data_IF_388991246120
#
_entry.id   IF_388991246120
#
_cell.length_a   1.000
_cell.length_b   1.000
_cell.length_c   1.000
_cell.angle_alpha   90.00
_cell.angle_beta   90.00
_cell.angle_gamma   90.00
#
_symmetry.space_group_name_H-M   'P 1'
#
loop_
_entity.id
_entity.type
_entity.pdbx_description
1 polymer ?
#
# COMPACT_ATOMS: atom_id res chain seq x y z
N UNK A 1 -6.13 -16.83 -16.18
CA UNK A 1 -5.45 -15.68 -17.51
C UNK A 1 -5.95 -14.14 -17.61
N UNK A 2 -5.21 -13.44 -16.95
CA UNK A 2 -6.24 -12.68 -16.36
C UNK A 2 -6.08 -11.51 -17.93
N UNK A 3 -6.95 -11.44 -18.65
CA UNK A 3 -7.28 -9.94 -19.85
C UNK A 3 -7.55 -8.87 -19.68
N UNK A 4 -6.24 -8.00 -19.00
CA UNK A 4 -6.48 -6.87 -18.99
C UNK A 4 -7.15 -5.73 -20.19
N UNK A 5 -8.73 -5.57 -19.91
CA UNK A 5 -9.03 -4.37 -20.97
C UNK A 5 -8.08 -3.34 -20.57
N UNK A 6 -7.61 -2.94 -21.82
CA UNK A 6 -7.09 -0.98 -21.41
C UNK A 6 -8.45 -0.04 -21.47
N UNK A 7 -8.75 -0.14 -20.31
CA UNK A 7 -10.07 0.82 -20.09
C UNK A 7 -8.80 2.25 -19.70
N UNK A 8 -10.02 3.42 -20.11
CA UNK A 8 -9.46 4.99 -20.13
C UNK A 8 -9.11 5.02 -18.41
N UNK A 9 -7.77 5.57 -18.54
CA UNK A 9 -7.07 5.44 -16.83
C UNK A 9 -7.97 7.16 -16.67
N UNK A 10 -7.82 7.13 -15.24
CA UNK A 10 -8.44 8.44 -14.47
C UNK A 10 -7.32 9.13 -14.19
N UNK A 11 -7.41 10.24 -13.90
CA UNK A 11 -5.69 11.08 -14.26
C UNK A 11 -5.31 11.41 -12.04
N UNK A 12 -5.61 10.77 -11.84
CA UNK A 12 -5.39 9.97 -10.29
C UNK A 12 -4.86 8.51 -10.49
N UNK A 13 -4.57 7.73 -11.72
CA UNK A 13 -5.33 6.83 -11.59
C UNK A 13 -3.41 6.07 -10.97
N UNK A 14 -3.41 5.11 -9.81
CA UNK A 14 -2.23 4.18 -9.83
C UNK A 14 -2.27 2.89 -11.02
N UNK A 15 -1.11 2.38 -10.81
CA UNK A 15 -1.53 0.66 -12.10
C UNK A 15 -1.48 -0.54 -11.23
N UNK A 16 -1.00 -0.37 -9.84
CA UNK A 16 -1.08 -0.88 -8.83
C UNK A 16 -1.22 -0.61 -7.51
N UNK A 17 -1.70 -1.38 -6.14
CA UNK A 17 -1.93 -1.51 -5.07
C UNK A 17 -1.08 -2.06 -4.45
N UNK A 18 0.32 -1.41 -3.28
CA UNK A 18 0.55 -2.79 -2.66
C UNK A 18 0.26 -1.98 -1.01
N UNK A 19 -0.36 -3.22 -0.37
CA UNK A 19 -0.72 -3.42 1.06
C UNK A 19 0.23 -4.10 1.68
N UNK A 20 0.82 -3.10 2.88
CA UNK A 20 2.18 -3.63 3.44
C UNK A 20 1.91 -4.29 4.86
N UNK A 21 2.50 -5.31 5.06
CA UNK A 21 2.59 -6.27 6.49
C UNK A 21 0.99 -5.43 7.05
N UNK A 22 0.33 -5.28 6.99
CA UNK A 22 -1.15 -5.55 7.47
C UNK A 22 -1.39 -6.43 8.03
N UNK A 23 -0.58 -7.36 8.90
CA UNK A 23 -0.84 -8.41 9.70
C UNK A 23 -0.83 -8.47 11.72
N UNK A 24 -1.51 -9.23 11.85
CA UNK A 24 -1.41 -8.72 13.43
C UNK A 24 -0.62 -8.71 14.19
N UNK A 25 0.89 -9.16 13.98
CA UNK A 25 2.04 -8.95 14.52
C UNK A 25 2.62 -7.37 14.53
N UNK A 26 1.79 -6.61 13.61
CA UNK A 26 2.22 -4.84 13.56
C UNK A 26 0.72 -4.26 13.91
N UNK A 27 -0.02 -4.82 13.71
CA UNK A 27 -1.45 -4.37 13.89
C UNK A 27 -1.70 -4.24 15.62
N UNK A 28 -1.45 -4.81 16.39
CA UNK A 28 -1.65 -4.98 17.96
C UNK A 28 -0.52 -3.93 18.73
N UNK A 29 0.27 -3.35 18.06
CA UNK A 29 1.11 -2.07 18.36
C UNK A 29 0.55 -0.83 17.81
N UNK A 30 -0.44 -0.47 17.24
CA UNK A 30 -1.12 0.31 16.92
C UNK A 30 -2.08 0.72 17.90
N UNK A 31 -2.49 2.11 18.20
CA UNK A 31 -3.65 2.68 18.90
C UNK A 31 -5.12 2.04 18.18
N UNK A 32 -6.14 1.33 18.94
CA UNK A 32 -7.27 1.29 18.67
C UNK A 32 -8.36 1.73 17.23
N UNK A 33 -7.31 3.59 17.75
CA UNK A 33 -8.33 4.45 17.10
C UNK A 33 -7.84 4.30 15.46
N UNK A 34 -6.49 4.28 15.72
CA UNK A 34 -5.35 4.58 14.64
C UNK A 34 -6.03 3.37 13.77
N UNK A 35 -5.90 1.94 14.46
CA UNK A 35 -5.96 0.55 13.77
C UNK A 35 -7.30 0.50 12.91
N UNK A 36 -8.41 1.48 13.16
CA UNK A 36 -9.89 1.09 13.00
C UNK A 36 -9.91 2.15 11.45
N UNK A 37 -9.19 3.17 11.96
CA UNK A 37 -9.28 4.25 11.08
C UNK A 37 -8.25 3.61 9.54
N UNK A 38 -7.71 3.26 9.75
CA UNK A 38 -6.31 2.90 8.15
C UNK A 38 -7.06 1.55 8.17
N UNK A 39 -7.69 0.62 8.47
CA UNK A 39 -8.51 -0.55 8.17
C UNK A 39 -9.63 0.12 7.52
N UNK A 40 -10.63 0.64 7.64
CA UNK A 40 -11.46 1.77 7.33
C UNK A 40 -11.00 2.15 5.92
N UNK A 41 -10.44 2.76 5.73
CA UNK A 41 -9.42 3.83 4.30
C UNK A 41 -9.10 3.12 3.65
N UNK A 42 -8.06 2.04 4.10
CA UNK A 42 -7.89 0.23 3.23
C UNK A 42 -8.87 -0.44 2.07
N UNK A 43 -10.38 -0.69 3.02
CA UNK A 43 -10.86 -1.36 2.37
C UNK A 43 -11.77 -0.85 1.19
N UNK A 44 -11.91 1.10 1.40
CA UNK A 44 -12.59 1.90 0.49
C UNK A 44 -11.43 1.46 -0.67
N UNK A 45 -10.60 1.50 -0.88
CA UNK A 45 -9.76 1.31 -1.76
C UNK A 45 -9.20 -0.02 -2.11
N UNK A 46 -9.39 -0.93 -1.60
CA UNK A 46 -9.25 -2.43 -1.58
C UNK A 46 -11.12 -2.69 -2.61
N UNK A 47 -11.93 -2.10 -2.51
CA UNK A 47 -12.95 -1.98 -3.16
C UNK A 47 -12.81 -1.33 -4.41
N UNK A 48 -12.62 -0.12 -4.66
CA UNK A 48 -12.23 0.22 -5.40
C UNK A 48 -11.38 -0.48 -6.69
N UNK A 49 -9.78 -1.01 -6.11
CA UNK A 49 -9.17 -1.94 -7.15
C UNK A 49 -10.34 -2.93 -7.49
N UNK A 50 -11.01 -3.45 -6.54
CA UNK A 50 -11.54 -4.61 -7.15
C UNK A 50 -12.56 -4.69 -8.48
N UNK A 51 -13.08 -3.05 -7.72
CA UNK A 51 -14.39 -2.82 -8.59
C UNK A 51 -14.01 -2.74 -10.27
N UNK A 52 -12.46 -2.22 -10.45
CA UNK A 52 -11.90 -1.55 -11.64
C UNK A 52 -10.92 -2.37 -11.77
N UNK A 53 -10.90 -3.09 -11.94
CA UNK A 53 -9.68 -4.89 -12.08
C UNK A 53 -8.21 -4.07 -12.02
N UNK A 54 -7.94 -3.56 -11.07
CA UNK A 54 -6.82 -2.74 -10.58
C UNK A 54 -6.03 -3.90 -9.84
N UNK A 55 -4.74 -4.41 -10.24
CA UNK A 55 -3.97 -5.26 -9.55
C UNK A 55 -3.40 -4.72 -7.98
N UNK A 56 -3.58 -6.17 -7.06
CA UNK A 56 -3.56 -5.42 -5.68
C UNK A 56 -2.51 -6.50 -5.18
N UNK A 57 -1.33 -5.90 -4.68
CA UNK A 57 -0.62 -7.17 -4.11
C UNK A 57 -0.05 -6.68 -2.50
N UNK A 58 -0.12 -8.27 -2.19
CA UNK A 58 0.17 -8.03 -0.52
C UNK A 58 1.52 -8.27 0.19
N UNK A 59 1.93 -7.61 0.47
CA UNK A 59 3.29 -7.57 1.00
C UNK A 59 3.56 -7.58 2.17
N UNK A 60 4.00 -9.11 2.72
CA UNK A 60 4.12 -9.60 4.12
C UNK A 60 5.12 -9.63 4.71
N UNK A 61 5.68 -9.24 5.87
CA UNK A 61 6.75 -9.83 6.56
C UNK A 61 6.45 -11.14 6.86
N UNK A 62 7.97 -11.70 6.85
CA UNK A 62 8.03 -13.40 7.20
C UNK A 62 7.52 -13.32 8.41
N UNK A 63 7.20 -14.42 9.42
CA UNK A 63 6.70 -14.56 10.33
C UNK A 63 5.72 -13.68 11.56
N UNK A 64 5.52 -12.87 10.38
CA UNK A 64 3.82 -11.54 10.80
C UNK A 64 2.64 -12.12 11.29
N UNK A 65 2.42 -13.34 10.42
CA UNK A 65 1.34 -14.16 10.26
C UNK A 65 0.49 -13.26 9.05
N UNK A 66 -0.64 -14.15 8.51
CA UNK A 66 -1.40 -13.70 7.08
C UNK A 66 -1.83 -12.09 7.46
N UNK A 67 -1.84 -10.96 6.66
CA UNK A 67 -2.64 -9.66 6.16
C UNK A 67 -4.33 -10.39 6.92
N UNK A 68 -4.25 -9.13 7.67
CA UNK A 68 -5.71 -9.47 8.76
C UNK A 68 -7.12 -9.51 8.28
N UNK A 69 -8.21 -10.36 8.22
CA UNK A 69 -9.28 -10.99 7.79
C UNK A 69 -9.89 -9.79 7.11
N UNK A 70 -10.26 -8.55 7.97
CA UNK A 70 -10.89 -7.11 7.39
C UNK A 70 -10.60 -6.66 6.37
N UNK A 71 -9.24 -7.31 5.96
CA UNK A 71 -8.85 -6.35 4.44
C UNK A 71 -9.08 -7.88 3.60
N UNK A 72 -8.75 -8.99 4.04
CA UNK A 72 -8.53 -9.94 3.10
C UNK A 72 -9.79 -10.52 2.56
N UNK A 73 -10.90 -10.01 3.66
CA UNK A 73 -12.18 -10.61 3.13
C UNK A 73 -13.33 -9.77 1.93
N UNK A 74 -12.48 -8.96 1.80
CA UNK A 74 -12.29 -7.46 0.84
C UNK A 74 -12.04 -8.27 -0.94
N UNK A 75 -11.29 -8.94 -0.85
CA UNK A 75 -10.33 -8.61 -1.59
C UNK A 75 -10.56 -10.84 -2.41
N UNK A 76 -10.87 -10.90 -3.76
CA UNK A 76 -11.10 -12.37 -4.35
C UNK A 76 -10.02 -13.41 -4.14
N UNK A 77 -10.43 -14.22 -4.37
CA UNK A 77 -9.49 -15.49 -3.91
C UNK A 77 -8.08 -15.13 -5.01
N UNK A 78 -8.12 -14.94 -6.03
CA UNK A 78 -6.91 -14.87 -7.25
C UNK A 78 -6.17 -13.69 -6.75
N UNK A 79 -6.68 -12.54 -6.22
CA UNK A 79 -6.07 -11.44 -5.81
C UNK A 79 -5.39 -11.91 -4.72
N UNK A 80 -5.91 -12.36 -3.39
CA UNK A 80 -5.16 -13.05 -2.24
C UNK A 80 -4.03 -13.56 -2.46
N UNK A 81 -4.17 -14.51 -3.75
CA UNK A 81 -3.09 -15.15 -4.20
C UNK A 81 -1.23 -14.53 -4.57
N UNK A 82 -1.52 -12.94 -5.05
CA UNK A 82 -0.37 -12.18 -4.99
C UNK A 82 0.16 -11.45 -3.81
N UNK A 83 0.45 -12.79 -2.86
CA UNK A 83 1.55 -11.83 -2.06
C UNK A 83 3.07 -12.40 -2.48
N UNK A 84 3.52 -10.83 -1.72
CA UNK A 84 5.04 -10.92 -2.12
C UNK A 84 5.40 -11.32 -0.57
N UNK A 85 6.22 -12.26 0.11
CA UNK A 85 6.85 -12.43 1.51
C UNK A 85 7.96 -11.75 1.29
N UNK A 86 8.09 -11.16 2.57
CA UNK A 86 9.84 -10.05 2.70
C UNK A 86 10.67 -10.70 3.87
N UNK A 87 11.46 -10.68 3.99
CA UNK A 87 12.54 -10.99 5.28
C UNK A 87 13.43 -9.25 6.00
N UNK A 88 13.04 -7.77 4.96
CA UNK A 88 13.84 -7.18 5.04
C UNK A 88 12.20 -6.17 5.27
N UNK A 89 12.88 -4.78 5.95
CA UNK A 89 11.42 -3.77 5.97
C UNK A 89 11.14 -2.79 4.49
N UNK A 90 12.19 -3.14 3.49
CA UNK A 90 12.06 -2.71 2.31
C UNK A 90 11.47 -3.61 1.03
N UNK A 91 9.94 -4.03 0.92
CA UNK A 91 9.32 -4.58 -0.09
C UNK A 91 10.31 -5.01 -1.38
N UNK A 92 11.03 -4.21 -1.54
CA UNK A 92 11.81 -4.56 -3.28
C UNK A 92 13.17 -5.77 -2.70
N UNK A 93 13.40 -6.06 -1.44
CA UNK A 93 14.62 -6.33 -0.83
C UNK A 93 14.17 -7.72 -0.76
N UNK A 94 15.41 -8.61 -1.90
CA UNK A 94 15.38 -10.08 -1.69
C UNK A 94 14.08 -10.72 -2.16
N UNK A 95 13.13 -9.62 -2.91
CA UNK A 95 11.78 -10.55 -3.33
C UNK A 95 11.67 -10.20 -4.74
N UNK A 96 10.72 -11.10 -5.57
CA UNK A 96 9.84 -10.71 -6.65
C UNK A 96 9.31 -9.73 -7.37
N UNK A 97 9.26 -8.86 -6.10
CA UNK A 97 8.91 -7.85 -6.35
C UNK A 97 8.56 -6.65 -7.59
N UNK A 98 9.40 -6.49 -8.04
CA UNK A 98 9.75 -5.52 -9.23
C UNK A 98 9.85 -6.44 -10.02
N UNK A 99 10.10 -7.93 -10.44
CA UNK A 99 9.57 -8.78 -11.45
C UNK A 99 8.49 -8.33 -12.32
N UNK A 100 7.39 -8.47 -10.69
CA UNK A 100 5.81 -8.73 -11.35
C UNK A 100 5.92 -7.42 -11.29
N UNK A 101 5.90 -6.22 -11.09
CA UNK A 101 5.38 -4.97 -11.03
C UNK A 101 6.36 -4.64 -12.71
N UNK A 102 7.11 -5.15 -12.89
CA UNK A 102 7.60 -5.11 -14.51
C UNK A 102 6.44 -5.51 -15.58
N UNK A 103 6.34 -6.90 -14.93
CA UNK A 103 5.21 -7.73 -16.04
C UNK A 103 3.49 -7.17 -15.93
N UNK A 104 3.18 -6.31 -15.01
CA UNK A 104 2.13 -5.81 -15.07
C UNK A 104 2.17 -4.15 -15.98
N UNK A 105 3.85 -4.10 -16.48
CA UNK A 105 4.19 -2.32 -16.62
C UNK A 105 3.67 -1.56 -15.75
N UNK A 106 3.77 -1.71 -14.75
CA UNK A 106 3.60 -0.81 -13.88
C UNK A 106 4.40 0.63 -14.14
N UNK A 107 3.49 1.87 -13.94
CA UNK A 107 4.60 3.08 -13.79
C UNK A 107 4.26 3.59 -13.00
N UNK A 108 3.23 3.50 -11.63
CA UNK A 108 2.63 3.93 -10.75
C UNK A 108 1.60 3.33 -9.71
N UNK A 109 2.59 3.92 -8.41
CA UNK A 109 2.11 2.75 -7.53
C UNK A 109 1.28 3.21 -6.13
N UNK A 110 0.27 2.92 -5.94
CA UNK A 110 -0.58 3.14 -4.49
C UNK A 110 0.11 2.47 -2.98
N UNK A 111 0.65 2.77 -2.41
CA UNK A 111 1.08 2.50 -1.08
C UNK A 111 0.22 2.54 -0.24
N UNK A 112 -0.11 1.45 1.19
CA UNK A 112 -0.89 2.04 1.55
C UNK A 112 -0.36 0.66 2.87
N UNK A 113 -0.21 0.52 4.01
CA UNK A 113 -0.16 -0.16 5.24
C UNK A 113 0.80 0.37 6.61
N UNK A 114 1.27 -0.45 7.04
CA UNK A 114 2.12 0.39 8.29
C UNK A 114 3.74 -0.65 8.49
N UNK A 115 4.65 -0.43 8.66
CA UNK A 115 4.88 1.52 8.88
C UNK A 115 5.24 2.09 8.12
N UNK A 116 4.48 3.85 8.50
CA UNK A 116 5.00 4.49 7.63
C UNK A 116 6.13 5.03 7.51
N UNK A 117 6.81 5.00 8.58
CA UNK A 117 8.37 5.57 8.90
C UNK A 117 9.06 4.64 8.68
N UNK A 118 9.04 3.23 8.81
CA UNK A 118 9.22 1.99 8.09
C UNK A 118 8.90 1.23 7.04
N UNK A 119 8.27 0.33 6.86
CA UNK A 119 8.71 -0.84 6.11
C UNK A 119 7.89 -0.05 4.51
N UNK A 120 6.88 0.83 4.77
CA UNK A 120 6.09 1.41 3.85
C UNK A 120 7.13 3.00 3.14
N UNK A 121 7.89 3.55 3.95
CA UNK A 121 8.60 4.43 3.55
C UNK A 121 9.97 3.72 2.85
N UNK A 122 10.45 2.99 3.05
CA UNK A 122 11.81 1.96 2.67
C UNK A 122 11.30 1.86 1.21
N UNK A 123 10.04 1.24 1.59
CA UNK A 123 8.90 0.50 0.11
C UNK A 123 9.12 1.80 -0.93
N UNK A 124 8.43 2.74 -0.21
CA UNK A 124 8.16 3.56 -1.26
C UNK A 124 9.39 4.63 -2.09
N UNK A 125 10.88 5.06 -1.21
CA UNK A 125 11.97 4.97 -1.22
C UNK A 125 12.30 4.36 -2.39
N UNK A 126 12.48 3.15 -2.12
CA UNK A 126 13.17 1.96 -3.14
C UNK A 126 12.31 1.85 -4.83
N UNK A 127 10.49 2.19 -4.48
CA UNK A 127 9.70 2.26 -5.79
C UNK A 127 10.49 3.37 -6.63
N UNK A 128 10.58 5.11 -6.06
CA UNK A 128 10.94 6.27 -6.73
C UNK A 128 12.56 6.02 -7.59
N UNK A 129 13.73 5.11 -6.63
CA UNK A 129 14.79 4.91 -7.45
C UNK A 129 14.61 3.94 -8.28
N UNK A 130 13.25 3.15 -8.34
CA UNK A 130 13.29 2.06 -9.51
C UNK A 130 12.74 2.99 -10.57
N UNK A 131 12.02 4.24 -10.83
CA UNK A 131 11.58 5.33 -11.07
C UNK A 131 9.60 5.06 -11.32
N UNK A 132 9.17 4.11 -10.20
CA UNK A 132 8.16 4.56 -10.41
C UNK A 132 7.40 5.72 -9.43
N UNK A 133 6.38 6.32 -10.02
CA UNK A 133 5.56 7.17 -9.57
C UNK A 133 4.95 6.85 -8.17
N UNK A 134 4.64 7.44 -7.19
CA UNK A 134 4.48 6.71 -5.86
C UNK A 134 3.29 7.70 -4.91
N UNK A 135 2.22 7.31 -4.72
CA UNK A 135 0.89 7.67 -4.40
C UNK A 135 0.34 6.82 -2.83
N UNK A 136 0.20 7.62 -2.16
CA UNK A 136 -0.43 7.15 -0.68
C UNK A 136 -1.59 8.77 -0.41
N UNK A 137 -2.18 7.93 1.02
CA UNK A 137 -2.71 9.12 1.39
C UNK A 137 -2.58 9.05 3.21
N UNK A 138 -2.69 10.20 3.80
CA UNK A 138 -2.78 10.37 5.44
C UNK A 138 -3.55 8.97 5.99
N UNK A 139 -4.92 8.66 5.85
CA UNK A 139 -5.78 7.91 5.92
C UNK A 139 -5.09 6.49 5.71
N UNK A 140 -3.82 6.22 4.78
CA UNK A 140 -3.96 5.17 4.23
C UNK A 140 -2.39 4.30 4.90
N UNK A 141 -1.62 4.79 5.63
CA UNK A 141 -0.94 5.11 6.29
C UNK A 141 -0.64 4.93 7.71
N UNK A 142 0.29 4.12 8.60
CA UNK A 142 0.00 4.37 10.38
C UNK A 142 1.61 4.09 10.58
N UNK A 143 1.69 4.52 11.78
CA UNK A 143 2.70 4.30 12.49
C UNK A 143 2.95 3.04 13.73
N UNK A 144 3.23 2.97 14.33
CA UNK A 144 3.11 2.40 15.22
C UNK A 144 3.53 3.26 16.66
N UNK A 145 3.20 2.99 17.27
CA UNK A 145 2.73 4.17 19.20
C UNK A 145 3.70 4.95 19.06
N UNK A 146 5.01 3.85 19.52
CA UNK A 146 6.22 3.93 19.96
C UNK A 146 7.45 5.02 18.92
N UNK A 147 7.02 5.60 17.74
CA UNK A 147 7.57 6.53 17.05
C UNK A 147 7.83 8.06 17.17
N UNK A 148 8.89 8.74 17.19
CA UNK A 148 8.43 9.70 18.24
C UNK A 148 7.76 10.56 17.45
N UNK A 149 7.58 12.01 17.97
CA UNK A 149 6.54 12.85 16.69
C UNK A 149 7.64 14.01 15.53
N UNK A 150 8.73 14.37 15.86
CA UNK A 150 9.10 14.35 15.17
C UNK A 150 9.89 13.82 13.82
N UNK A 151 10.07 12.16 14.46
CA UNK A 151 10.31 11.22 13.30
C UNK A 151 9.51 11.36 12.41
N UNK A 152 8.08 10.88 13.10
CA UNK A 152 6.87 11.17 12.05
C UNK A 152 6.51 12.06 11.52
N UNK A 153 6.71 13.34 12.20
CA UNK A 153 6.75 14.20 10.75
C UNK A 153 7.70 14.97 9.86
N UNK A 154 8.97 14.18 10.52
CA UNK A 154 10.22 14.43 9.21
C UNK A 154 9.49 13.17 8.12
N UNK A 155 9.35 12.09 8.68
CA UNK A 155 8.91 10.68 7.37
C UNK A 155 7.75 11.86 6.69
N UNK A 156 6.50 12.40 7.12
CA UNK A 156 5.43 12.65 6.82
C UNK A 156 5.82 14.23 5.54
N UNK A 157 7.07 14.97 5.99
CA UNK A 157 7.67 15.83 5.27
C UNK A 157 7.97 15.43 4.04
N UNK A 158 8.57 14.27 4.01
CA UNK A 158 9.34 13.34 3.61
C UNK A 158 8.36 12.89 2.35
N UNK A 159 7.32 12.08 2.78
CA UNK A 159 6.24 12.20 1.32
C UNK A 159 5.47 13.03 0.49
N UNK A 160 5.51 14.04 1.23
CA UNK A 160 4.97 15.58 0.50
C UNK A 160 5.78 16.16 -0.31
N UNK A 161 7.17 15.61 -0.04
CA UNK A 161 8.20 15.86 -1.45
C UNK A 161 7.89 15.19 -2.23
N UNK A 162 8.37 13.64 -1.94
CA UNK A 162 8.82 12.86 -3.19
C UNK A 162 7.70 11.84 -3.75
N UNK A 163 6.42 11.91 -2.72
CA UNK A 163 5.29 11.20 -3.45
C UNK A 163 4.00 12.29 -3.96
N UNK A 164 3.14 11.63 -4.27
CA UNK A 164 1.67 11.80 -4.05
C UNK A 164 0.73 11.64 -3.18
N UNK A 165 0.77 12.40 -2.15
CA UNK A 165 0.19 12.16 -0.79
C UNK A 165 -1.04 13.01 -1.07
N UNK A 166 -1.77 12.17 -1.20
CA UNK A 166 -3.84 12.42 -0.91
C UNK A 166 -4.03 13.21 0.49
N UNK A 167 -5.33 14.24 0.56
CA UNK A 167 -5.68 14.11 1.83
C UNK A 167 -6.80 12.69 2.65
N UNK A 168 -6.90 12.57 1.99
CA UNK A 168 -7.06 11.08 2.36
C UNK A 168 -7.98 9.77 1.15
N UNK A 169 -8.03 8.94 1.69
CA UNK A 169 -8.55 7.89 0.59
C UNK A 169 -9.50 8.04 -0.51
N UNK A 170 -10.07 8.68 -0.22
CA UNK A 170 -11.80 9.40 -0.55
C UNK A 170 -11.94 10.22 -2.11
N UNK A 171 -10.81 11.22 -1.14
CA UNK A 171 -10.50 12.26 -2.26
C UNK A 171 -9.47 11.52 -3.46
N UNK A 172 -8.74 10.66 -2.87
CA UNK A 172 -7.72 9.89 -3.96
C UNK A 172 -8.63 9.18 -5.04
N UNK A 173 -9.53 7.93 -4.93
CA UNK A 173 -10.32 7.46 -5.49
C UNK A 173 -11.49 8.56 -6.08
N UNK A 174 -12.11 9.38 -5.49
CA UNK A 174 -13.12 9.90 -5.97
C UNK A 174 -12.79 11.27 -6.77
N UNK A 175 -11.03 11.37 -7.20
CA UNK A 175 -11.06 12.19 -8.34
C UNK A 175 -10.80 11.33 -9.89
N UNK A 176 -11.27 9.86 -9.72
CA UNK A 176 -11.63 8.90 -10.65
C UNK A 176 -12.52 8.65 -11.40
N UNK A 177 -13.79 9.47 -10.87
CA UNK A 177 -14.95 9.77 -11.40
C UNK A 177 -15.43 10.75 -12.72
#
# INVERSE_FOLDING_TARGET
>A
MWSFKHGVRADLGFDVALLIDMQPHFLRKLQDGVRARIISAQVIVIRHCVAHGIPLMLVEYHGGGMTVNELRDEMPRDMRSCTIIKRHNNGFSCTELHARLQNLRAESLLLMGVNASGCVYLTAHSAINKGYKVITAYDLIADEGCVMPHEAEETMRWYRKNCILAPNSIGLIGQAA
#
